data_IF_373822674489
#
_entry.id   IF_373822674489
#
_cell.length_a   1.000
_cell.length_b   1.000
_cell.length_c   1.000
_cell.angle_alpha   90.00
_cell.angle_beta   90.00
_cell.angle_gamma   90.00
#
_symmetry.space_group_name_H-M   'P 1'
#
loop_
_entity.id
_entity.type
_entity.pdbx_description
1 polymer ?
#
# COMPACT_ATOMS: atom_id res chain seq x y z
N UNK A 1 -21.14 -15.96 -10.93
CA UNK A 1 -19.99 -15.30 -12.10
C UNK A 1 -19.86 -13.61 -11.90
N UNK A 2 -18.95 -13.06 -11.07
CA UNK A 2 -18.59 -11.79 -11.20
C UNK A 2 -18.34 -10.61 -12.24
N UNK A 3 -17.88 -11.37 -13.38
CA UNK A 3 -17.20 -10.55 -14.56
C UNK A 3 -15.86 -10.53 -14.75
N UNK A 4 -15.13 -10.62 -13.67
CA UNK A 4 -13.99 -10.18 -13.19
C UNK A 4 -13.03 -11.09 -14.16
N UNK A 5 -12.00 -10.54 -14.75
CA UNK A 5 -11.02 -10.51 -15.63
C UNK A 5 -9.70 -10.86 -15.14
N UNK A 6 -8.86 -10.31 -14.05
CA UNK A 6 -8.45 -10.01 -13.32
C UNK A 6 -8.28 -10.28 -12.16
N UNK A 7 -7.08 -10.32 -11.08
CA UNK A 7 -6.64 -10.95 -10.25
C UNK A 7 -5.67 -10.10 -9.11
N UNK A 8 -6.18 -9.49 -8.43
CA UNK A 8 -4.80 -9.15 -7.48
C UNK A 8 -4.11 -10.03 -6.21
N UNK A 9 -3.36 -10.25 -5.86
CA UNK A 9 -3.16 -11.39 -5.04
C UNK A 9 -2.44 -10.57 -3.90
N UNK A 10 -2.87 -10.31 -2.25
CA UNK A 10 -2.66 -9.94 -1.28
C UNK A 10 -1.73 -11.17 -0.54
N UNK A 11 -0.19 -10.57 -0.51
CA UNK A 11 0.53 -12.02 -0.12
C UNK A 11 0.22 -12.95 1.24
N UNK A 12 0.04 -11.77 2.36
CA UNK A 12 -0.30 -12.07 3.60
C UNK A 12 -1.35 -12.70 3.78
N UNK A 13 -2.27 -12.42 3.25
CA UNK A 13 -3.69 -13.06 3.58
C UNK A 13 -4.14 -14.08 2.65
N UNK A 14 -3.72 -14.22 1.27
CA UNK A 14 -4.27 -15.24 0.99
C UNK A 14 -2.79 -16.42 0.34
N UNK A 15 -1.75 -16.12 0.63
CA UNK A 15 -0.43 -17.23 0.83
C UNK A 15 -0.46 -17.91 2.11
N UNK A 16 -1.22 -18.33 2.35
CA UNK A 16 -1.12 -18.82 3.46
C UNK A 16 0.26 -19.77 4.10
N UNK A 17 1.16 -19.46 3.88
CA UNK A 17 2.74 -20.29 3.88
C UNK A 17 3.87 -19.21 4.26
N UNK A 18 4.20 -20.21 5.37
CA UNK A 18 6.06 -19.27 5.19
C UNK A 18 6.98 -20.42 5.62
N UNK A 19 8.24 -20.30 4.47
CA UNK A 19 8.81 -18.89 3.59
C UNK A 19 7.89 -19.25 3.13
N UNK A 20 7.47 -17.72 1.99
CA UNK A 20 6.79 -17.77 0.77
C UNK A 20 7.17 -18.69 -0.65
N UNK A 21 6.35 -19.42 -1.21
CA UNK A 21 7.09 -20.49 -2.07
C UNK A 21 7.48 -20.04 -3.37
N UNK A 22 8.49 -19.72 -2.84
CA UNK A 22 9.43 -18.50 -3.98
C UNK A 22 9.78 -19.61 -5.36
N UNK A 23 10.23 -20.90 -4.79
CA UNK A 23 10.62 -22.14 -5.89
C UNK A 23 9.96 -23.56 -5.65
N UNK A 24 8.67 -22.76 -5.43
CA UNK A 24 7.85 -24.08 -5.24
C UNK A 24 6.85 -23.99 -6.95
N UNK A 25 7.47 -25.32 -7.74
CA UNK A 25 6.95 -25.46 -9.26
C UNK A 25 4.99 -26.19 -8.80
N UNK A 26 5.31 -26.72 -8.06
CA UNK A 26 3.82 -27.38 -7.56
C UNK A 26 2.74 -25.77 -6.93
N UNK A 27 3.36 -25.01 -6.81
CA UNK A 27 2.53 -23.88 -6.51
C UNK A 27 2.33 -23.28 -7.71
N UNK A 28 3.63 -22.85 -8.12
CA UNK A 28 3.43 -22.31 -9.38
C UNK A 28 2.59 -23.00 -10.38
N UNK A 29 2.90 -24.09 -10.76
CA UNK A 29 1.60 -24.88 -11.29
C UNK A 29 0.11 -24.67 -11.34
N UNK A 30 -0.25 -24.64 -9.77
CA UNK A 30 -1.56 -24.85 -9.23
C UNK A 30 -2.15 -23.57 -9.34
N UNK A 31 -1.22 -22.07 -9.33
CA UNK A 31 -1.49 -21.06 -9.38
C UNK A 31 -2.02 -20.62 -10.73
N UNK A 32 -1.13 -21.27 -11.62
CA UNK A 32 -1.64 -20.98 -12.95
C UNK A 32 -2.58 -21.61 -13.50
N UNK A 33 -3.33 -22.87 -12.96
CA UNK A 33 -4.46 -23.77 -13.30
C UNK A 33 -5.46 -23.04 -12.85
N UNK A 34 -5.63 -22.38 -11.58
CA UNK A 34 -6.34 -21.49 -11.42
C UNK A 34 -6.82 -19.80 -12.24
N UNK A 35 -5.90 -19.68 -12.47
CA UNK A 35 -6.08 -18.67 -13.46
C UNK A 35 -6.66 -18.91 -15.06
N UNK A 36 -6.22 -19.99 -15.42
CA UNK A 36 -6.56 -20.56 -16.98
C UNK A 36 -7.96 -21.08 -16.43
N UNK A 37 -8.45 -22.13 -15.29
CA UNK A 37 -10.12 -22.33 -14.99
C UNK A 37 -10.69 -21.56 -14.93
N UNK A 38 -10.43 -20.55 -14.45
CA UNK A 38 -11.17 -19.14 -14.42
C UNK A 38 -11.39 -17.99 -15.23
N UNK A 39 -10.56 -18.01 -16.35
CA UNK A 39 -10.32 -17.25 -17.36
C UNK A 39 -9.21 -15.51 -16.48
N UNK A 40 -8.60 -15.87 -15.43
CA UNK A 40 -8.12 -14.27 -15.22
C UNK A 40 -6.60 -14.09 -15.79
N UNK A 41 -6.42 -13.21 -15.30
CA UNK A 41 -5.07 -12.32 -15.35
C UNK A 41 -4.84 -12.17 -14.59
N UNK A 42 -2.95 -12.00 -14.01
CA UNK A 42 -2.62 -11.47 -12.66
C UNK A 42 -2.25 -10.25 -12.66
N UNK A 43 -2.64 -9.72 -12.16
CA UNK A 43 -3.17 -7.71 -12.43
C UNK A 43 -1.65 -6.82 -11.45
N UNK A 44 -1.92 -7.39 -10.33
CA UNK A 44 -1.24 -6.57 -9.51
C UNK A 44 -0.67 -7.39 -8.10
N UNK A 45 0.12 -7.81 -7.65
CA UNK A 45 0.85 -8.42 -6.51
C UNK A 45 0.81 -7.60 -5.70
N UNK A 46 0.51 -7.68 -4.40
CA UNK A 46 0.34 -6.52 -2.87
C UNK A 46 1.06 -7.45 -2.42
N UNK A 47 2.67 -6.30 -1.86
CA UNK A 47 3.43 -6.61 -0.82
C UNK A 47 3.60 -5.61 -0.06
N UNK A 48 3.20 -6.19 1.21
CA UNK A 48 3.33 -5.50 2.75
C UNK A 48 4.88 -5.50 3.64
N UNK A 49 5.58 -4.43 3.93
CA UNK A 49 6.52 -4.49 4.30
C UNK A 49 6.41 -4.32 5.71
N UNK A 50 6.63 -5.60 6.37
CA UNK A 50 6.92 -5.82 7.78
C UNK A 50 7.98 -5.23 8.46
N UNK A 51 8.11 -4.32 9.25
CA UNK A 51 9.69 -4.02 10.06
C UNK A 51 9.19 -4.46 10.96
N UNK A 52 8.28 -5.07 11.81
CA UNK A 52 8.14 -5.35 13.17
C UNK A 52 8.57 -6.60 13.68
N UNK A 53 9.24 -7.44 12.73
CA UNK A 53 9.67 -9.19 12.66
C UNK A 53 9.95 -9.33 14.35
N UNK A 54 10.78 -8.52 14.57
CA UNK A 54 11.93 -8.73 15.78
C UNK A 54 11.01 -8.06 17.17
N UNK A 55 10.84 -8.22 18.40
CA UNK A 55 10.82 -8.22 19.95
C UNK A 55 12.03 -6.81 19.97
N UNK A 56 13.20 -7.01 19.65
CA UNK A 56 13.84 -6.29 20.26
C UNK A 56 14.43 -5.17 19.14
N UNK A 57 14.33 -5.13 18.33
CA UNK A 57 14.86 -4.11 16.88
C UNK A 57 14.11 -4.03 15.77
N UNK A 58 14.09 -2.81 14.94
CA UNK A 58 13.42 -2.67 13.63
C UNK A 58 14.31 -3.70 12.57
N UNK A 59 13.78 -3.98 11.73
CA UNK A 59 14.93 -4.82 10.46
C UNK A 59 15.46 -3.98 10.02
N UNK A 60 16.58 -3.60 9.53
CA UNK A 60 17.71 -3.09 8.63
C UNK A 60 17.57 -2.62 7.50
N UNK A 61 17.59 -1.44 6.91
CA UNK A 61 17.57 -1.42 5.40
C UNK A 61 17.84 -2.05 4.13
N UNK A 62 18.80 -3.09 4.81
CA UNK A 62 19.38 -4.34 3.71
C UNK A 62 18.84 -5.48 3.94
N UNK A 63 18.23 -5.44 5.24
CA UNK A 63 17.04 -6.35 5.17
C UNK A 63 15.62 -6.26 4.18
N UNK A 64 15.30 -5.38 4.90
CA UNK A 64 13.89 -4.62 4.19
C UNK A 64 14.04 -4.36 2.24
N UNK A 65 15.21 -4.36 1.83
CA UNK A 65 15.52 -3.99 0.50
C UNK A 65 15.21 -6.02 0.20
N UNK A 66 16.10 -6.25 0.70
CA UNK A 66 15.96 -8.23 0.51
C UNK A 66 14.51 -8.47 0.84
N UNK A 67 13.69 -7.71 1.75
CA UNK A 67 12.27 -8.25 1.46
C UNK A 67 11.43 -8.37 0.39
N UNK A 68 11.66 -6.64 -0.08
CA UNK A 68 11.51 -6.54 -1.17
C UNK A 68 11.83 -7.00 -2.32
N UNK A 69 13.08 -7.48 -2.56
CA UNK A 69 13.44 -8.44 -3.61
C UNK A 69 13.17 -9.54 -3.54
N UNK A 70 12.63 -10.27 -2.54
CA UNK A 70 11.94 -11.32 -2.52
C UNK A 70 10.30 -12.03 -3.22
N UNK A 71 9.00 -10.50 -2.57
CA UNK A 71 8.36 -9.87 -3.15
C UNK A 71 8.50 -9.68 -4.63
N UNK A 72 9.15 -9.29 -5.28
CA UNK A 72 9.90 -9.40 -6.92
C UNK A 72 10.00 -10.39 -7.20
N UNK A 73 10.72 -11.13 -7.00
CA UNK A 73 10.79 -12.43 -7.50
C UNK A 73 9.56 -13.31 -7.50
N UNK A 74 8.89 -13.15 -6.51
CA UNK A 74 7.40 -14.29 -6.47
C UNK A 74 6.63 -13.80 -7.43
N UNK A 75 6.13 -12.13 -7.38
CA UNK A 75 5.20 -11.79 -8.31
C UNK A 75 5.44 -12.41 -9.81
N UNK A 76 7.28 -12.05 -9.79
CA UNK A 76 7.18 -12.40 -11.73
C UNK A 76 7.40 -13.71 -11.55
N UNK A 77 7.86 -14.77 -10.78
CA UNK A 77 7.47 -16.05 -11.07
C UNK A 77 5.93 -16.42 -11.17
N UNK A 78 4.99 -15.54 -10.52
CA UNK A 78 3.62 -15.86 -10.59
C UNK A 78 2.72 -15.22 -11.46
N UNK A 79 3.65 -14.44 -12.75
CA UNK A 79 3.63 -13.88 -13.99
C UNK A 79 2.83 -12.62 -13.50
N UNK A 80 3.05 -11.86 -12.65
CA UNK A 80 2.49 -10.13 -12.42
C UNK A 80 3.69 -9.54 -12.70
N UNK A 81 3.05 -8.40 -13.32
CA UNK A 81 4.42 -7.24 -13.95
C UNK A 81 3.94 -5.78 -13.00
N UNK A 82 3.06 -5.57 -12.12
CA UNK A 82 2.87 -4.94 -11.07
C UNK A 82 3.26 -5.38 -9.53
N UNK A 83 3.88 -4.66 -8.19
CA UNK A 83 3.78 -4.85 -7.15
C UNK A 83 3.57 -4.26 -6.48
N UNK A 84 2.03 -3.72 -5.84
CA UNK A 84 1.71 -2.77 -5.03
C UNK A 84 2.73 -2.94 -3.87
N UNK A 85 3.10 -1.44 -3.16
CA UNK A 85 3.39 -1.52 -1.87
C UNK A 85 2.70 -0.14 -1.51
N UNK A 86 2.79 0.10 0.03
CA UNK A 86 2.23 1.04 0.93
C UNK A 86 3.15 2.16 0.80
N UNK A 87 2.31 3.39 1.19
CA UNK A 87 3.14 4.49 1.45
C UNK A 87 3.59 4.97 2.75
N UNK A 88 3.85 3.75 3.27
CA UNK A 88 4.35 3.04 4.46
C UNK A 88 6.38 2.75 4.12
N UNK A 89 6.08 1.98 2.97
CA UNK A 89 7.68 1.98 2.65
C UNK A 89 8.54 2.96 2.31
N UNK A 90 9.72 2.56 2.58
CA UNK A 90 10.58 3.84 2.63
C UNK A 90 11.42 3.72 1.31
N UNK A 91 11.31 4.94 0.71
CA UNK A 91 11.88 5.19 -0.30
C UNK A 91 13.31 4.68 -0.60
N UNK A 92 14.45 4.63 0.25
CA UNK A 92 15.32 4.09 0.18
C UNK A 92 15.58 2.54 0.03
N UNK A 93 14.00 1.73 0.62
CA UNK A 93 13.85 0.30 0.24
C UNK A 93 13.86 0.37 -0.96
N UNK A 94 12.52 1.57 -2.02
CA UNK A 94 12.06 1.32 -3.10
C UNK A 94 13.45 1.46 -4.44
N UNK A 95 14.12 2.21 -3.66
CA UNK A 95 15.32 2.96 -4.77
C UNK A 95 16.40 1.55 -4.36
N UNK A 96 16.40 1.19 -3.56
CA UNK A 96 17.41 -0.08 -3.42
C UNK A 96 16.93 -1.57 -4.11
N UNK A 97 15.67 -1.05 -4.45
CA UNK A 97 14.77 -2.50 -5.45
C UNK A 97 15.22 -2.13 -6.60
N UNK A 98 15.28 -1.15 -7.25
CA UNK A 98 15.07 -0.81 -8.67
C UNK A 98 15.34 -1.67 -9.57
N UNK A 99 16.92 -1.95 -9.18
CA UNK A 99 18.09 -2.38 -10.66
C UNK A 99 17.19 -4.00 -10.82
N UNK A 100 16.87 -4.44 -9.35
CA UNK A 100 16.21 -5.83 -9.21
C UNK A 100 14.57 -6.24 -10.02
N UNK A 101 13.99 -4.91 -9.62
CA UNK A 101 12.72 -4.75 -10.73
C UNK A 101 12.56 -4.73 -11.99
N UNK A 102 13.82 -4.01 -12.47
CA UNK A 102 14.28 -4.08 -13.74
C UNK A 102 14.64 -5.41 -14.39
N UNK A 103 15.26 -6.18 -13.63
CA UNK A 103 16.29 -7.58 -14.12
C UNK A 103 14.93 -8.47 -13.94
N UNK A 104 13.89 -8.46 -12.93
CA UNK A 104 12.51 -9.07 -12.77
C UNK A 104 11.31 -8.75 -13.58
N UNK A 105 11.25 -7.47 -14.42
CA UNK A 105 10.43 -6.99 -15.21
C UNK A 105 8.65 -6.69 -14.62
N UNK A 106 9.28 -6.20 -13.36
CA UNK A 106 8.00 -6.41 -12.53
C UNK A 106 8.13 -4.71 -11.74
N UNK A 107 6.96 -4.27 -11.99
CA UNK A 107 7.20 -2.08 -11.69
C UNK A 107 6.61 -2.40 -10.18
N UNK A 108 7.39 -1.66 -9.30
CA UNK A 108 6.88 -1.11 -8.23
C UNK A 108 5.83 -0.14 -8.32
N UNK A 109 4.87 -0.39 -7.66
CA UNK A 109 3.83 0.75 -7.52
C UNK A 109 3.20 1.62 -6.19
N UNK A 110 3.84 2.34 -6.11
CA UNK A 110 3.98 3.03 -4.56
C UNK A 110 2.10 3.46 -4.20
N UNK A 111 1.21 2.68 -3.48
CA UNK A 111 -0.03 3.39 -3.61
C UNK A 111 -0.06 4.29 -2.49
N UNK A 112 -0.87 5.60 -3.10
CA UNK A 112 -1.13 6.86 -2.43
C UNK A 112 -2.62 6.64 -2.48
N UNK A 113 -3.10 6.72 -0.86
CA UNK A 113 -4.64 6.72 -0.11
C UNK A 113 -4.64 8.04 0.76
N UNK A 114 -5.53 7.71 1.25
CA UNK A 114 -5.66 9.13 1.82
C UNK A 114 -5.01 9.08 3.43
N UNK A 115 -4.36 9.85 4.21
CA UNK A 115 -4.30 11.43 4.38
C UNK A 115 -3.55 12.27 2.98
N UNK A 116 -2.37 10.98 2.55
CA UNK A 116 -1.58 11.62 1.06
C UNK A 116 -2.36 12.08 0.18
N UNK A 117 -1.46 12.30 -0.54
CA UNK A 117 -2.01 13.53 -2.00
C UNK A 117 -0.53 13.43 -2.94
N UNK A 118 -0.96 13.18 -4.28
CA UNK A 118 0.56 13.60 -4.87
C UNK A 118 0.55 15.64 -5.41
N UNK A 119 -0.07 16.25 -4.56
CA UNK A 119 -0.02 17.84 -4.67
C UNK A 119 0.33 18.32 -3.51
N UNK A 120 1.02 17.15 -2.01
CA UNK A 120 1.15 17.40 -0.68
C UNK A 120 2.58 18.33 -0.79
N UNK A 121 3.85 18.49 -1.67
CA UNK A 121 4.82 17.76 -1.64
C UNK A 121 5.44 16.40 -0.97
N UNK A 122 4.65 16.18 -0.18
CA UNK A 122 5.42 14.22 0.21
C UNK A 122 5.36 13.76 -1.55
N UNK A 123 5.46 13.65 -2.56
CA UNK A 123 5.69 12.96 -3.58
C UNK A 123 6.74 13.33 -4.21
N UNK A 124 7.55 14.80 -3.99
CA UNK A 124 8.23 15.47 -4.39
C UNK A 124 9.63 15.08 -4.54
N UNK A 125 10.15 13.80 -3.15
CA UNK A 125 11.66 13.07 -3.18
C UNK A 125 11.40 11.91 -4.49
N UNK A 126 9.86 11.32 -4.11
CA UNK A 126 10.09 9.75 -5.33
C UNK A 126 9.63 10.63 -6.47
N UNK A 127 9.45 11.82 -6.90
CA UNK A 127 9.66 12.89 -8.20
C UNK A 127 10.79 12.53 -8.59
N UNK A 128 11.88 13.06 -7.45
CA UNK A 128 13.33 13.90 -7.78
C UNK A 128 14.19 12.25 -7.96
N UNK A 129 13.45 11.12 -6.71
CA UNK A 129 14.38 10.04 -6.97
C UNK A 129 13.82 8.90 -8.87
N UNK A 130 12.82 9.36 -9.28
CA UNK A 130 12.50 9.22 -10.78
C UNK A 130 13.19 9.70 -11.71
N UNK A 131 13.51 10.60 -11.51
CA UNK A 131 14.55 12.11 -12.49
C UNK A 131 15.53 11.58 -12.90
N UNK A 132 16.37 11.22 -11.35
CA UNK A 132 17.50 11.27 -10.89
C UNK A 132 18.02 9.81 -11.36
N UNK A 133 17.17 8.89 -10.99
CA UNK A 133 17.69 7.12 -11.71
C UNK A 133 16.99 7.14 -13.36
N UNK A 134 16.71 7.61 -13.79
CA UNK A 134 15.92 7.47 -14.75
C UNK A 134 15.19 6.12 -15.22
N UNK A 135 14.60 5.69 -13.59
CA UNK A 135 13.76 4.21 -13.91
C UNK A 135 12.47 4.77 -14.61
N UNK A 136 12.00 3.20 -15.39
CA UNK A 136 10.52 2.76 -15.79
C UNK A 136 9.59 1.60 -15.20
N UNK A 137 10.44 1.78 -13.92
CA UNK A 137 10.66 0.24 -12.63
C UNK A 137 9.57 1.14 -11.70
N UNK A 138 9.25 2.22 -11.40
CA UNK A 138 8.66 2.99 -10.03
C UNK A 138 7.24 3.36 -11.02
N UNK A 139 6.50 4.35 -9.86
CA UNK A 139 4.90 5.14 -10.07
C UNK A 139 4.46 5.04 -9.01
N UNK A 140 3.00 5.17 -9.14
CA UNK A 140 2.39 5.82 -8.11
C UNK A 140 1.31 4.60 -8.60
N UNK A 141 0.00 4.43 -7.46
CA UNK A 141 -1.20 3.87 -8.13
C UNK A 141 -1.78 4.54 -7.00
N UNK A 142 -2.60 5.46 -7.70
CA UNK A 142 -3.71 6.51 -7.04
C UNK A 142 -5.14 5.61 -6.79
N UNK A 143 -5.13 5.48 -5.00
CA UNK A 143 -6.32 5.44 -4.51
C UNK A 143 -7.58 6.15 -4.64
N UNK A 144 -8.55 6.16 -5.58
CA UNK A 144 -9.58 6.62 -5.35
C UNK A 144 -10.51 7.75 -3.86
N UNK A 145 -9.82 7.01 -3.38
CA UNK A 145 -10.00 7.84 -1.74
C UNK A 145 -9.29 9.29 -1.85
N UNK A 146 -8.40 9.24 -2.54
CA UNK A 146 -7.31 10.74 -2.59
C UNK A 146 -8.25 11.89 -2.91
N UNK A 147 -9.22 11.84 -3.69
CA UNK A 147 -10.18 11.99 -4.72
C UNK A 147 -11.58 12.56 -3.78
N UNK A 148 -11.69 11.67 -2.10
CA UNK A 148 -12.66 12.29 -1.51
C UNK A 148 -12.77 13.34 -1.09
N UNK A 149 -13.54 14.01 -1.11
CA UNK A 149 -13.52 15.69 -0.40
C UNK A 149 -14.07 15.90 0.98
N UNK A 150 -14.76 14.84 1.16
CA UNK A 150 -16.01 14.21 2.44
C UNK A 150 -15.59 13.19 3.10
N UNK A 151 -15.67 12.82 4.09
CA UNK A 151 -15.70 11.87 4.89
C UNK A 151 -16.85 10.87 4.34
N UNK A 152 -16.86 9.72 3.85
CA UNK A 152 -18.84 8.93 3.79
C UNK A 152 -19.39 9.34 5.02
N UNK A 153 -20.59 9.22 4.24
CA UNK A 153 -21.61 8.79 5.62
C UNK A 153 -22.00 7.80 6.21
N UNK A 154 -21.11 6.85 5.54
CA UNK A 154 -21.78 5.51 5.84
C UNK A 154 -20.61 5.09 7.44
N UNK A 155 -19.15 5.97 6.98
CA UNK A 155 -18.24 6.06 7.89
C UNK A 155 -18.39 7.07 9.43
N UNK A 156 -19.03 7.98 9.31
CA UNK A 156 -20.03 9.10 10.22
C UNK A 156 -20.95 8.32 11.20
N UNK A 157 -21.74 7.62 10.05
CA UNK A 157 -22.76 6.56 10.93
C UNK A 157 -22.41 5.53 11.50
N UNK A 158 -21.51 5.01 11.46
CA UNK A 158 -20.52 4.03 11.72
C UNK A 158 -20.00 4.49 13.72
N UNK A 159 -19.13 5.60 13.17
CA UNK A 159 -18.40 6.84 14.37
C UNK A 159 -20.09 6.60 15.30
N UNK A 160 -21.11 7.06 14.81
CA UNK A 160 -22.49 7.30 15.53
C UNK A 160 -22.79 6.32 16.82
N UNK A 161 -22.78 4.94 15.77
CA UNK A 161 -22.40 4.10 16.52
C UNK A 161 -21.88 3.29 17.25
N UNK A 162 -20.76 3.94 17.11
CA UNK A 162 -19.76 3.68 18.50
C UNK A 162 -19.64 4.58 19.22
N UNK A 163 -20.65 5.38 19.04
CA UNK A 163 -20.29 6.72 20.84
C UNK A 163 -20.13 7.81 20.04
N UNK A 164 -19.57 8.17 19.12
CA UNK A 164 -18.56 9.44 19.02
C UNK A 164 -20.19 10.26 19.03
N UNK A 165 -19.70 11.43 19.51
CA UNK A 165 -20.58 12.69 19.76
C UNK A 165 -20.61 13.35 18.26
N UNK A 166 -21.39 14.20 18.24
CA UNK A 166 -21.90 14.99 17.43
C UNK A 166 -20.28 15.88 16.89
N UNK A 167 -19.85 16.43 18.03
CA UNK A 167 -18.68 17.29 18.33
C UNK A 167 -17.47 17.22 17.79
N UNK A 168 -17.04 15.09 18.11
CA UNK A 168 -16.15 15.23 17.71
C UNK A 168 -16.76 14.18 16.10
N UNK A 169 -17.55 14.09 16.05
CA UNK A 169 -17.71 14.22 14.25
C UNK A 169 -17.09 15.34 13.53
N UNK A 170 -17.83 16.27 13.90
CA UNK A 170 -17.28 17.77 13.28
C UNK A 170 -15.96 18.26 13.30
N UNK A 171 -15.32 17.83 14.53
CA UNK A 171 -13.75 17.80 14.47
C UNK A 171 -13.23 17.16 13.35
N UNK A 172 -13.66 16.37 12.84
CA UNK A 172 -13.14 15.24 12.19
C UNK A 172 -13.10 14.94 10.68
N UNK A 173 -14.42 16.09 10.63
CA UNK A 173 -14.90 16.25 9.07
C UNK A 173 -14.22 17.45 8.88
N UNK A 174 -14.11 18.97 9.73
CA UNK A 174 -13.04 19.78 9.62
C UNK A 174 -11.84 19.73 9.38
N UNK A 175 -11.03 19.09 9.91
CA UNK A 175 -9.52 18.51 9.87
C UNK A 175 -9.12 17.67 8.36
N UNK A 176 -10.72 16.81 7.95
CA UNK A 176 -10.38 15.99 6.91
C UNK A 176 -10.34 16.80 5.35
N UNK A 177 -11.48 17.74 5.56
CA UNK A 177 -11.66 18.80 5.01
C UNK A 177 -10.60 19.89 4.20
N UNK A 178 -9.90 20.45 5.70
CA UNK A 178 -8.38 21.09 6.19
C UNK A 178 -7.08 20.66 5.00
N UNK A 179 -7.61 19.15 4.73
CA UNK A 179 -6.42 18.21 4.41
C UNK A 179 -6.02 18.56 2.94
N UNK A 180 -6.28 18.87 2.09
CA UNK A 180 -6.38 19.55 0.98
C UNK A 180 -5.90 20.50 0.68
N UNK A 181 -5.75 21.85 1.60
CA UNK A 181 -5.09 23.01 1.65
C UNK A 181 -4.12 22.46 2.75
N UNK A 182 -3.50 22.51 3.51
CA UNK A 182 -2.90 22.28 4.56
C UNK A 182 -1.73 20.85 4.41
N UNK A 183 -2.21 20.39 3.66
CA UNK A 183 -1.02 18.81 3.60
C UNK A 183 -1.94 17.67 4.71
N UNK A 184 -1.04 17.31 5.36
CA UNK A 184 -1.04 16.27 6.63
C UNK A 184 -1.34 16.94 7.91
N UNK A 185 -2.59 16.87 8.20
CA UNK A 185 -3.79 16.91 9.54
C UNK A 185 -3.35 15.94 10.53
N UNK A 186 -2.98 15.93 11.59
CA UNK A 186 -2.54 15.14 12.71
C UNK A 186 -4.16 14.82 13.59
N UNK A 187 -4.80 13.93 13.88
CA UNK A 187 -5.65 13.98 14.20
C UNK A 187 -5.19 12.87 15.99
N UNK A 188 -5.24 13.89 17.01
CA UNK A 188 -4.90 12.60 17.97
C UNK A 188 -6.47 12.84 19.03
N UNK A 189 -6.78 11.24 19.15
CA UNK A 189 -8.07 11.09 19.80
C UNK A 189 -7.91 10.92 21.85
N UNK A 190 -8.88 11.87 22.32
CA UNK A 190 -8.43 11.33 23.82
C UNK A 190 -9.86 10.68 24.12
N UNK A 191 -8.94 9.41 24.19
CA UNK A 191 -10.21 8.16 24.53
C UNK A 191 -10.94 8.12 25.62
N UNK A 192 -9.90 8.89 27.04
CA UNK A 192 -10.98 9.36 28.14
C UNK A 192 -12.02 9.83 28.72
N UNK A 193 -11.83 10.75 27.54
CA UNK A 193 -12.61 12.23 27.15
C UNK A 193 -13.85 12.10 25.83
N UNK A 194 -13.83 10.99 25.22
CA UNK A 194 -14.40 11.04 23.55
C UNK A 194 -14.19 11.91 23.21
N UNK A 195 -13.45 13.11 23.22
CA UNK A 195 -12.84 14.21 22.44
C UNK A 195 -11.88 13.81 21.17
N UNK A 196 -11.89 14.21 19.89
CA UNK A 196 -11.00 14.60 18.68
C UNK A 196 -10.14 15.91 19.07
N UNK A 197 -8.75 15.98 18.97
CA UNK A 197 -8.01 17.44 19.30
C UNK A 197 -7.32 16.94 18.25
N UNK A 198 -6.99 18.25 17.34
CA UNK A 198 -6.15 18.52 16.21
C UNK A 198 -4.90 19.05 16.39
N UNK A 199 -3.73 18.33 16.59
CA UNK A 199 -2.98 19.11 16.40
C UNK A 199 -2.05 19.45 14.23
N UNK A 200 -1.61 21.16 14.34
CA UNK A 200 -1.58 21.34 13.05
C UNK A 200 0.41 21.28 13.15
#
# INVERSE_FOLDING_TARGET
KTGATGVELLAEQMIRRFPLPIEDEAFREQWFGWLKKYNLEPSCYDAFLENHIYDNRMISLGEQVNMMKRDIRLASMLGFKNLRTLVSTPMDVIEGSLEYAEKMDVKIGLEVHAPFSLNSGWADGYMEMIHRTGTKYFGFIPDMGIFCKNIPDVLRDKARRMGASEECIKIVDDAYAQRIEKGFVKIKYDLDLGKANMEY
#
